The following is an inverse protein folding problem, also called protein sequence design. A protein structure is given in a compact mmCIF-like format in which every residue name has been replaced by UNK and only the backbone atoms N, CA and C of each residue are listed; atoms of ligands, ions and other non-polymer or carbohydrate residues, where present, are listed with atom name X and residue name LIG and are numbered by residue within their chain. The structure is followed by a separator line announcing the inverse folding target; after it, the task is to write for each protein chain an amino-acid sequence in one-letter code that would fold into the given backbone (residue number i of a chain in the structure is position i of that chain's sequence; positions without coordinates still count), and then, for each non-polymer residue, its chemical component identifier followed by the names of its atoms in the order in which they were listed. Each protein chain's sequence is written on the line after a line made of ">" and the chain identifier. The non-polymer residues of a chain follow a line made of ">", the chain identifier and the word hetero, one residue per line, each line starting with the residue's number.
data_IF_745599357633
#
_entry.id   IF_745599357633
#
_cell.length_a   1.000
_cell.length_b   1.000
_cell.length_c   1.000
_cell.angle_alpha   90.00
_cell.angle_beta   90.00
_cell.angle_gamma   90.00
#
_symmetry.space_group_name_H-M   'P 1'
#
loop_
_entity.id
_entity.type
_entity.pdbx_description
1 polymer ?
#
# COMPACT_ATOMS: atom_id res chain seq x y z
N UNK A 1 33.91 -25.56 7.05
CA UNK A 1 33.85 -24.17 8.23
C UNK A 1 32.54 -24.81 9.12
N UNK A 2 33.00 -24.88 10.30
CA UNK A 2 32.55 -25.46 11.30
C UNK A 2 31.48 -24.18 11.04
N UNK A 3 30.34 -24.95 11.58
CA UNK A 3 28.77 -24.25 12.02
C UNK A 3 28.89 -23.76 13.25
N UNK A 4 28.33 -22.12 13.32
CA UNK A 4 28.09 -21.53 14.52
C UNK A 4 26.79 -21.44 14.49
N UNK A 5 25.51 -22.26 14.86
CA UNK A 5 24.31 -22.21 15.24
C UNK A 5 24.43 -22.10 17.00
N UNK A 6 23.94 -20.65 17.65
CA UNK A 6 23.67 -20.78 19.16
C UNK A 6 22.96 -18.88 19.07
N UNK A 7 21.83 -18.82 18.45
CA UNK A 7 20.64 -18.34 19.74
C UNK A 7 19.52 -18.39 18.68
N UNK A 8 18.70 -19.11 19.65
CA UNK A 8 17.27 -19.65 19.08
C UNK A 8 16.68 -18.73 18.37
N UNK A 9 17.01 -18.66 16.86
CA UNK A 9 15.98 -18.48 15.81
C UNK A 9 14.60 -19.54 15.89
N UNK A 10 13.31 -19.15 16.87
CA UNK A 10 12.37 -19.83 15.90
C UNK A 10 12.60 -19.79 14.56
N UNK A 11 12.50 -21.33 13.98
CA UNK A 11 12.18 -20.84 12.26
C UNK A 11 11.02 -19.91 11.92
N UNK A 12 11.47 -18.78 11.58
CA UNK A 12 10.44 -17.90 10.82
C UNK A 12 9.43 -18.07 10.36
N UNK A 13 8.06 -18.02 11.02
CA UNK A 13 7.01 -18.45 10.35
C UNK A 13 6.46 -17.97 9.37
N UNK A 14 6.56 -18.11 8.50
CA UNK A 14 5.53 -17.49 6.73
C UNK A 14 3.79 -18.00 7.46
N UNK A 15 3.96 -16.80 7.49
CA UNK A 15 2.04 -16.28 7.11
C UNK A 15 1.60 -15.63 5.73
N UNK A 16 0.74 -16.61 5.43
CA UNK A 16 -0.13 -16.21 4.32
C UNK A 16 -1.39 -15.35 4.92
N UNK A 17 -1.48 -14.31 4.04
CA UNK A 17 -2.60 -13.60 4.67
C UNK A 17 -3.93 -12.98 3.04
N UNK A 18 -4.89 -12.99 3.96
CA UNK A 18 -5.98 -12.62 3.06
C UNK A 18 -5.95 -11.20 3.05
N UNK A 19 -6.34 -10.47 1.66
CA UNK A 19 -5.58 -9.10 1.37
C UNK A 19 -6.85 -8.35 1.13
N UNK A 20 -7.37 -6.76 1.41
CA UNK A 20 -8.37 -6.45 0.95
C UNK A 20 -7.84 -5.44 -0.22
N UNK A 21 -9.07 -6.26 -0.89
CA UNK A 21 -9.19 -5.34 -2.49
C UNK A 21 -10.26 -4.32 -2.40
N UNK A 22 -9.96 -3.10 -3.11
CA UNK A 22 -10.65 -1.48 -3.12
C UNK A 22 -11.39 -1.72 -4.65
N UNK A 23 -12.39 -1.56 -4.44
CA UNK A 23 -13.65 -1.92 -6.22
C UNK A 23 -13.76 -0.20 -6.53
N UNK A 24 -12.68 0.61 -6.65
CA UNK A 24 -12.99 1.80 -7.13
C UNK A 24 -13.02 1.80 -8.74
N UNK A 25 -14.03 2.85 -8.66
CA UNK A 25 -14.48 2.81 -10.09
C UNK A 25 -13.08 2.97 -10.90
N UNK A 26 -11.81 3.49 -11.22
CA UNK A 26 -10.94 3.77 -12.15
C UNK A 26 -10.04 2.49 -12.25
N UNK A 27 -10.68 1.17 -11.64
CA UNK A 27 -9.79 -0.02 -11.34
C UNK A 27 -10.22 -0.19 -13.16
N UNK A 28 -9.32 -1.32 -13.30
CA UNK A 28 -9.50 -2.22 -14.43
C UNK A 28 -10.86 -3.30 -13.88
N UNK A 29 -11.47 -3.79 -14.52
CA UNK A 29 -12.51 -4.31 -14.37
C UNK A 29 -12.29 -5.93 -14.86
N UNK A 30 -12.97 -6.76 -13.77
CA UNK A 30 -12.91 -8.43 -13.98
C UNK A 30 -11.81 -9.03 -14.32
N UNK A 31 -11.43 -9.79 -15.24
CA UNK A 31 -9.85 -10.18 -15.47
C UNK A 31 -8.83 -9.31 -16.01
N UNK A 32 -9.46 -8.51 -16.48
CA UNK A 32 -8.10 -7.24 -17.58
C UNK A 32 -7.31 -6.56 -15.93
N UNK A 33 -8.17 -7.17 -14.67
CA UNK A 33 -6.88 -6.48 -13.56
C UNK A 33 -6.18 -7.49 -13.16
N UNK A 34 -5.17 -6.86 -13.23
CA UNK A 34 -3.81 -7.99 -12.28
C UNK A 34 -4.11 -7.75 -10.74
N UNK A 35 -4.92 -6.84 -10.18
CA UNK A 35 -5.60 -6.65 -8.75
C UNK A 35 -6.68 -7.95 -8.69
N UNK A 36 -7.11 -8.44 -10.09
CA UNK A 36 -7.99 -9.40 -9.88
C UNK A 36 -7.44 -10.81 -9.71
N UNK A 37 -6.88 -11.03 -10.52
CA UNK A 37 -5.95 -12.52 -10.69
C UNK A 37 -4.99 -12.59 -9.64
N UNK A 38 -4.31 -11.63 -9.08
CA UNK A 38 -3.34 -11.68 -7.30
C UNK A 38 -4.54 -12.14 -6.53
N UNK A 39 -5.68 -11.36 -6.78
CA UNK A 39 -6.88 -11.57 -5.58
C UNK A 39 -7.29 -13.15 -5.96
N UNK A 40 -7.50 -13.50 -6.94
CA UNK A 40 -8.24 -14.69 -7.26
C UNK A 40 -7.22 -15.91 -6.91
N UNK A 41 -5.71 -16.07 -7.26
CA UNK A 41 -4.94 -16.76 -7.29
C UNK A 41 -4.38 -17.05 -5.76
N UNK A 42 -4.92 -15.41 -4.55
CA UNK A 42 -4.46 -15.57 -3.32
C UNK A 42 -5.60 -16.02 -2.31
N UNK A 43 -6.73 -16.20 -3.37
CA UNK A 43 -8.16 -16.72 -2.31
C UNK A 43 -8.65 -17.91 -3.22
N UNK A 44 -9.63 -18.09 -2.56
CA UNK A 44 -10.35 -19.16 -3.55
C UNK A 44 -11.55 -18.62 -4.23
N UNK A 45 -11.49 -17.01 -3.98
CA UNK A 45 -13.12 -16.39 -4.70
C UNK A 45 -12.75 -16.36 -6.22
N UNK A 46 -14.15 -16.92 -6.91
CA UNK A 46 -14.37 -16.09 -8.20
C UNK A 46 -14.12 -14.41 -8.78
N UNK A 47 -13.25 -14.38 -10.02
CA UNK A 47 -13.34 -13.20 -10.46
C UNK A 47 -15.28 -12.63 -11.06
N UNK A 48 -15.86 -11.18 -10.62
CA UNK A 48 -16.47 -10.71 -11.04
C UNK A 48 -15.86 -10.20 -12.39
N UNK A 49 -16.22 -10.61 -13.71
CA UNK A 49 -16.17 -10.04 -14.91
C UNK A 49 -16.67 -8.67 -14.86
N UNK A 50 -17.76 -8.37 -14.28
CA UNK A 50 -18.64 -6.68 -14.26
C UNK A 50 -17.78 -5.99 -12.69
N UNK A 51 -16.94 -6.01 -12.44
CA UNK A 51 -16.58 -4.86 -11.05
C UNK A 51 -15.04 -4.98 -11.60
N UNK A 52 -15.21 -3.60 -10.53
CA UNK A 52 -13.74 -2.44 -11.31
C UNK A 52 -12.77 -3.13 -9.76
N UNK A 53 -11.74 -3.63 -10.28
CA UNK A 53 -10.39 -4.40 -8.91
C UNK A 53 -9.27 -3.17 -9.21
N UNK A 54 -9.28 -2.31 -8.09
CA UNK A 54 -8.74 -0.81 -8.36
C UNK A 54 -6.94 -1.07 -7.45
N UNK A 55 -7.44 -1.71 -6.43
CA UNK A 55 -5.92 -1.54 -5.29
C UNK A 55 -6.16 -3.13 -4.95
N UNK A 56 -4.96 -3.70 -4.42
CA UNK A 56 -4.33 -4.91 -3.38
C UNK A 56 -4.07 -4.23 -2.10
N UNK A 57 -4.61 -4.18 -1.15
CA UNK A 57 -3.84 -3.33 0.22
C UNK A 57 -3.30 -4.82 1.10
N UNK A 58 -2.07 -4.79 0.81
CA UNK A 58 -0.92 -5.53 2.70
C UNK A 58 -0.45 -4.83 3.36
N UNK A 59 -1.50 -4.95 4.59
CA UNK A 59 -0.68 -4.41 5.33
C UNK A 59 -1.27 -4.37 6.55
N UNK A 60 -1.58 -3.03 7.78
CA UNK A 60 -2.39 -2.86 9.08
C UNK A 60 -3.12 -1.68 9.05
N UNK A 61 -3.36 -1.15 7.79
CA UNK A 61 -4.11 -0.26 7.72
C UNK A 61 -5.75 -0.39 8.15
N UNK A 62 -6.42 0.26 8.98
CA UNK A 62 -7.66 0.04 9.09
C UNK A 62 -8.52 0.50 7.76
N UNK A 63 -8.65 0.76 7.10
CA UNK A 63 -9.61 1.23 6.21
C UNK A 63 -9.40 -0.36 4.93
N UNK A 64 -8.88 -0.99 5.05
CA UNK A 64 -8.09 -2.15 4.40
C UNK A 64 -7.58 -3.45 5.35
N UNK A 65 -7.92 -4.21 6.34
CA UNK A 65 -7.21 -4.81 7.08
C UNK A 65 -6.50 -6.30 6.57
N UNK A 66 -5.74 -6.39 6.19
CA UNK A 66 -4.91 -7.78 6.14
C UNK A 66 -5.26 -8.97 7.02
N UNK A 67 -5.91 -10.10 6.94
CA UNK A 67 -6.10 -10.98 8.09
C UNK A 67 -5.43 -12.22 7.62
N UNK A 68 -5.17 -12.95 8.89
CA UNK A 68 -3.79 -14.22 8.49
C UNK A 68 -5.01 -15.07 8.15
N UNK A 69 -4.36 -16.41 7.14
CA UNK A 69 -4.93 -17.38 6.07
C UNK A 69 -4.38 -18.55 6.85
N UNK A 70 -4.49 -18.84 8.01
CA UNK A 70 -4.31 -20.11 8.49
C UNK A 70 -5.46 -21.05 8.52
N UNK A 71 -4.84 -22.19 9.32
CA UNK A 71 -5.64 -23.23 9.23
C UNK A 71 -6.82 -22.85 10.39
N UNK A 72 -8.13 -23.38 10.19
CA UNK A 72 -9.44 -23.12 11.46
C UNK A 72 -8.83 -23.48 12.42
N UNK A 73 -8.98 -22.88 13.97
CA UNK A 73 -8.57 -23.35 15.10
C UNK A 73 -6.79 -22.79 15.69
N UNK A 74 -5.95 -22.33 15.09
CA UNK A 74 -4.98 -21.84 15.62
C UNK A 74 -5.10 -20.42 16.02
N UNK A 75 -5.94 -19.62 15.23
CA UNK A 75 -5.90 -17.91 15.45
C UNK A 75 -7.46 -17.75 15.71
N UNK A 76 -8.30 -16.84 16.30
CA UNK A 76 -9.73 -16.71 16.27
C UNK A 76 -9.81 -16.25 14.59
N UNK A 77 -11.25 -16.36 13.91
CA UNK A 77 -11.84 -16.43 12.57
C UNK A 77 -11.21 -14.73 12.25
N UNK A 78 -10.64 -14.04 11.38
CA UNK A 78 -10.65 -13.03 10.75
C UNK A 78 -9.34 -12.38 11.47
N UNK A 79 -8.50 -12.94 12.54
CA UNK A 79 -7.67 -12.49 13.16
C UNK A 79 -6.74 -11.15 12.08
N UNK A 80 -6.87 -10.39 12.50
CA UNK A 80 -6.02 -9.20 11.60
C UNK A 80 -4.30 -9.02 11.76
N UNK A 81 -3.49 -8.89 10.54
CA UNK A 81 -2.56 -8.95 10.90
C UNK A 81 -2.02 -7.70 11.87
N UNK A 82 -2.65 -6.75 11.95
CA UNK A 82 -2.54 -5.33 13.22
C UNK A 82 -2.65 -6.38 14.48
N UNK A 83 -3.27 -6.88 14.68
CA UNK A 83 -3.60 -7.69 15.94
C UNK A 83 -2.70 -8.85 16.38
N UNK A 84 -1.98 -9.62 15.15
CA UNK A 84 -1.28 -10.50 15.78
C UNK A 84 0.46 -9.82 15.84
N UNK A 85 0.63 -8.54 15.16
CA UNK A 85 1.46 -8.00 15.08
C UNK A 85 1.91 -7.73 16.95
N UNK A 86 0.95 -7.10 16.88
CA UNK A 86 0.76 -6.31 18.42
C UNK A 86 0.80 -7.08 19.78
N UNK A 87 0.21 -8.38 19.61
CA UNK A 87 0.56 -9.78 20.09
C UNK A 87 1.86 -10.45 20.10
N UNK A 88 2.83 -10.26 19.15
CA UNK A 88 3.99 -10.42 18.41
C UNK A 88 4.68 -9.51 17.88
N UNK A 89 5.13 -8.78 18.86
CA UNK A 89 5.88 -7.28 18.19
C UNK A 89 7.42 -7.32 17.86
N UNK A 90 7.94 -8.34 18.22
CA UNK A 90 9.33 -8.88 18.21
C UNK A 90 9.31 -9.58 16.06
N UNK A 91 8.06 -9.65 16.13
CA UNK A 91 8.26 -9.92 14.51
C UNK A 91 8.67 -8.58 13.57
N UNK A 92 8.55 -7.68 13.67
CA UNK A 92 8.99 -6.27 13.39
C UNK A 92 10.32 -5.89 14.07
N UNK A 93 10.99 -7.14 14.92
CA UNK A 93 12.48 -6.39 14.89
C UNK A 93 12.67 -4.96 15.80
N UNK A 94 13.72 -4.65 16.31
CA UNK A 94 14.41 -4.06 17.31
C UNK A 94 14.50 -2.62 16.45
N UNK A 95 14.76 -2.73 15.01
CA UNK A 95 14.90 -1.81 14.33
C UNK A 95 13.78 -0.42 14.07
N UNK A 96 12.86 -1.41 13.83
CA UNK A 96 11.21 -1.15 13.41
C UNK A 96 10.70 -0.49 14.64
N UNK A 97 10.70 -1.14 15.93
CA UNK A 97 10.05 -0.76 17.17
C UNK A 97 10.88 0.29 17.68
N UNK A 98 12.40 0.40 17.92
CA UNK A 98 12.83 1.83 17.99
C UNK A 98 12.72 3.17 17.27
N UNK A 99 12.78 3.12 15.86
CA UNK A 99 12.40 3.89 15.03
C UNK A 99 11.15 4.42 15.12
N UNK A 100 9.81 3.09 14.99
CA UNK A 100 8.55 4.09 14.94
C UNK A 100 8.02 3.90 16.26
N UNK A 101 8.11 3.52 17.33
CA UNK A 101 7.86 3.68 18.23
C UNK A 101 6.81 2.55 19.44
N UNK A 102 6.69 1.80 18.48
CA UNK A 102 5.85 0.56 19.05
C UNK A 102 4.08 0.76 18.47
N UNK A 103 4.15 1.82 17.40
CA UNK A 103 2.97 2.12 16.54
C UNK A 103 2.37 0.88 16.00
N UNK A 104 1.15 0.15 16.49
CA UNK A 104 0.92 -0.65 16.25
C UNK A 104 0.42 -1.63 15.15
N UNK A 105 1.68 -1.67 14.50
CA UNK A 105 1.67 -2.18 12.70
C UNK A 105 2.33 -1.91 11.96
N UNK A 106 2.80 -2.34 10.65
CA UNK A 106 3.82 -2.24 9.59
C UNK A 106 3.80 -0.30 9.52
N UNK A 107 5.13 0.63 9.29
CA UNK A 107 5.47 1.40 8.65
C UNK A 107 4.98 1.94 7.50
N UNK A 108 4.60 0.97 6.77
CA UNK A 108 4.33 1.21 5.25
C UNK A 108 3.22 0.51 5.22
N UNK A 109 2.22 0.76 3.86
CA UNK A 109 0.67 0.09 3.51
C UNK A 109 1.69 -0.16 1.98
N UNK A 110 1.55 -1.74 1.47
CA UNK A 110 2.12 -1.95 0.40
C UNK A 110 0.73 -2.15 -0.66
N UNK A 111 1.02 -2.32 -1.82
CA UNK A 111 -0.33 -1.92 -2.70
C UNK A 111 0.07 -2.61 -4.14
N UNK A 112 -1.11 -3.32 -4.63
CA UNK A 112 -0.89 -3.54 -6.29
C UNK A 112 -1.67 -2.73 -6.97
N UNK A 113 -2.08 -1.90 -7.66
CA UNK A 113 -2.84 -1.12 -8.41
C UNK A 113 -3.41 -1.54 -9.84
N UNK A 114 -4.17 -1.59 -9.94
CA UNK A 114 -4.68 -2.15 -11.56
C UNK A 114 -5.30 -1.00 -12.37
N UNK A 115 -4.80 0.44 -12.55
CA UNK A 115 -5.23 1.47 -13.13
C UNK A 115 -6.19 1.35 -14.90
N UNK A 116 -7.57 2.15 -14.82
CA UNK A 116 -8.01 1.47 -16.01
C UNK A 116 -8.37 3.65 -16.51
N UNK A 117 -8.51 3.99 -15.23
CA UNK A 117 -8.23 5.68 -15.87
C UNK A 117 -7.13 6.30 -15.09
N UNK A 118 -6.86 7.50 -15.99
CA UNK A 118 -5.65 8.14 -14.82
C UNK A 118 -6.52 9.23 -13.47
N UNK A 119 -5.80 8.93 -12.66
CA UNK A 119 -5.58 9.38 -11.41
C UNK A 119 -5.70 10.55 -11.07
N UNK A 120 -6.10 11.44 -10.42
CA UNK A 120 -6.06 12.97 -9.76
C UNK A 120 -4.34 13.16 -9.90
N UNK A 121 -3.84 14.63 -10.63
CA UNK A 121 -2.29 14.65 -9.84
C UNK A 121 -2.40 15.19 -8.45
N UNK A 122 -1.07 14.26 -7.93
CA UNK A 122 -0.68 14.55 -6.53
C UNK A 122 0.12 15.27 -6.28
N UNK A 123 0.65 15.48 -4.98
CA UNK A 123 1.57 16.07 -4.24
C UNK A 123 1.45 15.75 -2.90
N UNK A 124 2.40 15.30 -1.83
CA UNK A 124 2.31 14.57 -0.25
C UNK A 124 3.39 16.08 0.21
N UNK A 125 2.68 16.37 1.14
CA UNK A 125 3.54 17.27 1.89
C UNK A 125 4.47 16.42 3.05
N UNK A 126 5.43 17.55 3.18
CA UNK A 126 6.64 16.60 3.95
C UNK A 126 6.23 17.02 5.22
N UNK A 127 6.79 16.47 6.44
CA UNK A 127 6.40 15.95 7.62
C UNK A 127 5.72 17.02 8.17
N UNK A 128 6.99 18.09 7.99
CA UNK A 128 6.08 19.19 9.01
C UNK A 128 5.16 20.20 8.63
N UNK A 129 5.02 19.62 7.36
CA UNK A 129 3.83 20.81 6.59
C UNK A 129 2.44 19.53 6.81
N UNK A 130 2.81 18.88 6.85
CA UNK A 130 1.39 17.45 7.21
C UNK A 130 0.87 17.68 8.08
N UNK A 131 1.72 17.89 9.61
CA UNK A 131 1.62 18.22 11.18
C UNK A 131 0.79 19.51 11.01
N UNK A 132 1.10 20.31 10.45
CA UNK A 132 0.31 21.62 10.08
C UNK A 132 -0.69 21.97 9.90
N UNK A 133 -1.16 20.91 8.77
CA UNK A 133 -2.11 20.85 8.26
C UNK A 133 -3.09 20.11 8.59
N UNK A 134 -2.97 19.07 9.06
CA UNK A 134 -3.43 18.36 10.25
C UNK A 134 -4.59 18.68 11.39
N UNK A 135 -3.33 19.64 11.74
CA UNK A 135 -3.79 20.27 13.04
C UNK A 135 -4.82 21.84 12.82
N UNK A 136 -4.74 21.98 11.02
CA UNK A 136 -5.68 23.21 11.26
C UNK A 136 -7.19 22.54 10.18
N UNK A 137 -6.77 21.40 9.74
CA UNK A 137 -8.02 21.23 9.10
C UNK A 137 -8.03 19.33 8.61
N UNK A 138 -8.40 18.72 10.12
CA UNK A 138 -7.86 17.45 10.29
C UNK A 138 -9.07 16.47 9.31
N UNK A 139 -10.50 17.01 9.02
CA UNK A 139 -11.06 16.53 8.04
C UNK A 139 -10.84 16.40 6.56
N UNK A 140 -9.60 17.38 6.47
CA UNK A 140 -9.07 17.17 4.79
C UNK A 140 -7.85 16.22 5.07
N UNK A 141 -6.96 16.37 5.67
CA UNK A 141 -6.08 15.88 6.13
C UNK A 141 -5.83 14.93 7.19
N UNK A 142 -5.89 13.59 7.08
CA UNK A 142 -6.56 12.64 7.82
C UNK A 142 -5.05 12.42 9.14
N UNK A 143 -3.93 12.54 8.74
CA UNK A 143 -3.03 12.12 9.76
C UNK A 143 -2.17 12.97 9.59
N UNK A 144 -0.95 13.21 10.45
CA UNK A 144 0.11 14.54 10.72
C UNK A 144 1.15 13.86 9.80
N UNK A 145 1.14 12.91 8.99
CA UNK A 145 2.36 12.13 8.45
C UNK A 145 3.06 12.86 7.30
N UNK A 146 3.89 12.44 6.82
CA UNK A 146 4.44 12.58 5.22
C UNK A 146 4.27 11.49 4.42
N UNK A 147 3.63 11.03 3.55
CA UNK A 147 3.86 10.08 2.47
C UNK A 147 4.37 9.78 1.10
N UNK A 148 5.74 8.85 1.64
CA UNK A 148 6.66 9.10 0.56
C UNK A 148 6.55 7.82 0.00
N UNK A 149 6.09 7.79 -1.62
CA UNK A 149 5.80 6.54 -1.97
C UNK A 149 6.75 6.24 -2.90
N UNK A 150 6.62 4.86 -3.68
CA UNK A 150 7.56 4.57 -4.82
C UNK A 150 6.74 3.19 -5.24
N UNK A 151 6.98 3.77 -6.88
CA UNK A 151 6.11 2.37 -7.54
C UNK A 151 6.89 2.10 -8.43
N UNK A 152 6.64 0.18 -8.32
CA UNK A 152 7.40 -0.47 -9.15
C UNK A 152 6.38 -1.38 -10.67
N UNK A 153 6.71 -0.71 -11.73
CA UNK A 153 6.14 -1.50 -12.73
C UNK A 153 5.71 -2.47 -12.93
N UNK A 154 4.67 -3.58 -12.67
CA UNK A 154 4.08 -4.80 -13.10
C UNK A 154 3.98 -5.24 -14.56
N UNK A 155 3.53 -4.12 -15.31
CA UNK A 155 3.43 -4.10 -16.52
C UNK A 155 3.76 -2.68 -17.48
N UNK A 156 3.74 -2.55 -18.58
CA UNK A 156 4.07 -1.26 -18.92
C UNK A 156 2.87 -0.43 -18.07
N UNK A 157 3.57 0.93 -18.00
CA UNK A 157 2.96 2.31 -17.27
C UNK A 157 3.47 3.08 -17.09
N UNK A 158 2.47 4.00 -17.64
CA UNK A 158 2.42 5.66 -17.64
C UNK A 158 2.77 6.17 -16.14
N UNK A 159 3.27 7.74 -16.20
CA UNK A 159 3.07 8.49 -15.06
C UNK A 159 3.56 9.78 -15.66
N UNK A 160 2.50 11.36 -14.62
CA UNK A 160 3.42 12.17 -14.66
C UNK A 160 3.99 12.05 -13.23
N UNK A 161 5.46 12.75 -13.78
CA UNK A 161 6.02 13.04 -12.34
C UNK A 161 6.95 13.93 -12.50
N UNK A 162 6.91 15.20 -11.46
CA UNK A 162 7.50 16.34 -11.27
C UNK A 162 7.39 17.00 -12.41
N UNK A 163 8.41 18.09 -12.54
CA UNK A 163 7.63 19.33 -13.57
C UNK A 163 8.88 18.90 -14.76
N UNK A 164 8.56 18.80 -16.01
CA UNK A 164 9.56 19.10 -17.22
C UNK A 164 10.69 19.76 -16.70
N UNK A 165 11.47 20.34 -18.30
CA UNK A 165 12.79 21.25 -17.63
C UNK A 165 11.83 22.26 -18.25
N UNK A 166 12.64 23.97 -17.95
CA UNK A 166 12.28 24.91 -18.22
C UNK A 166 12.16 25.11 -19.91
N UNK A 167 12.99 24.35 -20.36
CA UNK A 167 12.79 24.53 -22.13
C UNK A 167 11.60 23.72 -22.72
N UNK A 168 11.46 23.02 -22.15
CA UNK A 168 10.13 21.91 -22.36
C UNK A 168 8.86 23.27 -22.40
N UNK A 169 8.88 23.17 -20.87
CA UNK A 169 7.67 24.29 -20.78
C UNK A 169 8.02 25.99 -21.66
N UNK A 170 8.63 25.93 -21.61
CA UNK A 170 8.80 27.44 -22.79
C UNK A 170 8.45 27.26 -23.90
N UNK A 171 8.29 26.20 -24.69
CA UNK A 171 8.50 25.59 -25.49
C UNK A 171 6.62 24.75 -25.89
N UNK A 172 6.29 24.43 -24.92
CA UNK A 172 4.88 24.66 -24.88
C UNK A 172 4.18 25.71 -24.50
N UNK A 173 4.54 26.71 -23.26
CA UNK A 173 3.85 28.00 -23.28
C UNK A 173 3.66 28.86 -25.18
N UNK A 174 4.80 28.99 -25.63
CA UNK A 174 4.62 29.41 -27.27
C UNK A 174 3.64 28.42 -28.10
N UNK A 175 3.73 27.37 -28.00
CA UNK A 175 3.34 26.45 -28.82
C UNK A 175 1.42 25.87 -28.78
N UNK A 176 0.88 26.00 -27.42
CA UNK A 176 -0.26 25.78 -27.53
C UNK A 176 -0.60 27.45 -26.83
N UNK A 177 -1.55 27.96 -27.98
CA UNK A 177 -2.03 29.72 -26.96
C UNK A 177 -2.91 29.24 -25.82
N UNK A 178 -4.00 27.84 -25.72
CA UNK A 178 -4.71 27.55 -24.86
C UNK A 178 -3.99 27.89 -23.30
N UNK A 179 -2.19 27.90 -22.94
CA UNK A 179 -1.62 27.82 -22.12
C UNK A 179 -0.49 29.34 -21.76
N UNK A 180 -0.76 30.15 -22.70
CA UNK A 180 -0.27 31.53 -22.37
C UNK A 180 -1.00 32.46 -21.64
#
# INVERSE_FOLDING_TARGET
>A
FVANRQAGRQAGRMLKLNCAVQNYAWGKVGKESEVAKLFASGSNEEIDEGKPYAELWMGTHASGPSTIAEPAGKYPPKTTLKEWIGANESALGDVLLKRFGGKSGLPFLFKVLSVQTALSIQAHPHKALAESLHAERPHVYKDDNHKPEMTLALTDFEALSCFVSHAELHTAIIKVPELA
#
